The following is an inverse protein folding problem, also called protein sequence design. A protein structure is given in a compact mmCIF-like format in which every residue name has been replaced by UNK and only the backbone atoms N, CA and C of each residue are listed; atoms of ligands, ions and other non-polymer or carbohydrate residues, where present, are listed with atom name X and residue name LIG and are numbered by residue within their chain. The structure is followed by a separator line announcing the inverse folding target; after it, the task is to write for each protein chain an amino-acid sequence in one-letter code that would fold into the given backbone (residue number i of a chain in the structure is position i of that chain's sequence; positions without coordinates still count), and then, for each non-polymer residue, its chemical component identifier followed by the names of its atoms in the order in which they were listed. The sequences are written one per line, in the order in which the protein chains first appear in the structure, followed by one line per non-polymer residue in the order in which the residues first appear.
data_IF_918561401505
#
_entry.id   IF_918561401505
#
_cell.length_a   1.000
_cell.length_b   1.000
_cell.length_c   1.000
_cell.angle_alpha   90.00
_cell.angle_beta   90.00
_cell.angle_gamma   90.00
#
_symmetry.space_group_name_H-M   'P 1'
#
loop_
_entity.id
_entity.type
_entity.pdbx_description
1 polymer ?
#
# COMPACT_ATOMS: atom_id res chain seq x y z
N UNK A 1 11.85 13.92 -40.60
CA UNK A 1 12.64 14.16 -39.80
C UNK A 1 12.43 14.19 -38.42
N UNK A 2 12.44 13.04 -38.14
CA UNK A 2 12.16 12.27 -36.35
C UNK A 2 12.89 10.46 -36.39
N UNK A 3 14.14 10.66 -37.07
CA UNK A 3 14.98 9.68 -37.54
C UNK A 3 16.19 9.77 -37.06
N UNK A 4 16.44 10.68 -36.79
CA UNK A 4 18.01 11.12 -36.45
C UNK A 4 18.88 11.41 -35.35
N UNK A 5 17.92 11.48 -33.53
CA UNK A 5 17.83 12.02 -33.13
C UNK A 5 18.51 10.53 -31.38
N UNK A 6 18.96 9.48 -31.85
CA UNK A 6 19.16 8.45 -31.18
C UNK A 6 20.72 8.12 -31.17
N UNK A 7 21.28 8.80 -31.84
CA UNK A 7 22.31 8.38 -32.51
C UNK A 7 23.36 8.32 -30.93
N UNK A 8 23.39 8.78 -29.89
CA UNK A 8 24.35 8.69 -28.47
C UNK A 8 23.81 8.38 -27.05
N UNK A 9 22.53 8.05 -27.44
CA UNK A 9 22.29 7.00 -25.83
C UNK A 9 22.24 5.63 -25.89
N UNK A 10 23.00 5.05 -25.19
CA UNK A 10 22.78 3.57 -25.37
C UNK A 10 22.04 3.36 -24.26
N UNK A 11 22.03 1.74 -23.71
CA UNK A 11 20.95 0.88 -22.62
C UNK A 11 21.92 1.85 -21.36
N UNK A 12 22.64 1.87 -21.04
CA UNK A 12 24.03 2.01 -20.05
C UNK A 12 23.31 3.50 -19.84
N UNK A 13 23.07 4.28 -20.70
CA UNK A 13 22.96 5.69 -20.23
C UNK A 13 21.81 6.33 -19.73
N UNK A 14 20.65 5.12 -19.96
CA UNK A 14 19.54 4.99 -19.51
C UNK A 14 19.26 4.24 -18.37
N UNK A 15 19.77 3.05 -17.80
CA UNK A 15 20.19 2.67 -16.60
C UNK A 15 20.98 3.71 -15.86
N UNK A 16 22.00 4.07 -16.29
CA UNK A 16 22.35 5.48 -15.27
C UNK A 16 21.84 6.51 -14.98
N UNK A 17 21.21 7.02 -15.92
CA UNK A 17 20.02 7.69 -15.43
C UNK A 17 18.76 7.88 -14.90
N UNK A 18 18.52 6.38 -15.14
CA UNK A 18 17.27 5.94 -13.93
C UNK A 18 17.90 5.65 -12.29
N UNK A 19 19.13 5.34 -12.52
CA UNK A 19 19.79 4.92 -10.89
C UNK A 19 20.33 5.94 -10.45
N UNK A 20 20.68 7.51 -10.88
CA UNK A 20 20.76 8.47 -10.49
C UNK A 20 19.41 9.17 -10.35
N UNK A 21 18.33 8.96 -10.70
CA UNK A 21 17.03 10.02 -9.99
C UNK A 21 16.46 8.89 -8.76
N UNK A 22 16.81 7.79 -8.92
CA UNK A 22 16.28 6.60 -7.83
C UNK A 22 17.36 7.54 -6.67
N UNK A 23 18.41 7.27 -6.90
CA UNK A 23 19.36 7.83 -5.94
C UNK A 23 19.17 9.04 -5.30
N UNK A 24 19.21 9.86 -6.21
CA UNK A 24 18.88 11.13 -5.64
C UNK A 24 16.82 11.65 -4.71
N UNK A 25 15.95 10.82 -5.43
CA UNK A 25 15.13 10.63 -4.56
C UNK A 25 14.86 10.13 -3.30
N UNK A 26 15.71 8.78 -3.41
CA UNK A 26 16.22 8.17 -1.70
C UNK A 26 16.72 9.56 -0.72
N UNK A 27 17.98 10.46 -1.42
CA UNK A 27 18.03 11.56 -0.75
C UNK A 27 17.23 12.39 -0.21
N UNK A 28 16.60 13.22 -1.37
CA UNK A 28 15.30 13.73 -1.11
C UNK A 28 14.19 13.23 0.34
N UNK A 29 13.56 12.11 -0.38
CA UNK A 29 13.11 11.56 0.98
C UNK A 29 13.42 11.78 1.94
N UNK A 30 14.94 11.24 2.59
CA UNK A 30 14.90 11.32 3.63
C UNK A 30 15.67 12.84 4.02
N UNK A 31 16.06 13.63 3.11
CA UNK A 31 15.94 14.96 3.10
C UNK A 31 14.57 15.90 3.82
N UNK A 32 13.65 15.13 3.38
CA UNK A 32 12.44 15.55 3.81
C UNK A 32 11.41 15.08 4.83
N UNK A 33 12.42 13.72 5.47
CA UNK A 33 11.99 12.98 6.15
C UNK A 33 10.94 12.23 5.94
N UNK A 34 10.69 11.84 5.08
CA UNK A 34 9.16 11.45 4.80
C UNK A 34 7.71 12.09 3.91
N UNK A 35 8.04 13.43 4.37
CA UNK A 35 6.91 14.11 4.23
C UNK A 35 7.51 15.83 2.93
N UNK A 36 7.15 14.84 1.99
CA UNK A 36 6.64 15.59 0.66
C UNK A 36 5.58 15.54 -0.10
N UNK A 37 5.09 16.85 -0.34
CA UNK A 37 4.09 17.61 -0.42
C UNK A 37 4.10 18.18 -1.95
N UNK A 38 4.09 17.41 -2.87
CA UNK A 38 4.06 17.87 -4.07
C UNK A 38 3.32 19.08 -4.99
N UNK A 39 2.07 19.27 -4.27
CA UNK A 39 1.74 20.37 -4.10
C UNK A 39 1.99 21.35 -3.76
N UNK A 40 2.02 21.56 -2.53
CA UNK A 40 2.38 22.93 -1.08
C UNK A 40 3.94 23.06 -1.24
N UNK A 41 4.70 22.77 -1.92
CA UNK A 41 6.45 22.65 -1.34
C UNK A 41 6.71 23.97 -2.69
N UNK A 42 7.81 24.79 -1.73
CA UNK A 42 8.15 26.28 -2.06
C UNK A 42 9.13 25.50 -3.43
N UNK A 43 9.10 25.65 -3.99
CA UNK A 43 9.78 25.15 -5.58
C UNK A 43 10.28 26.30 -5.99
N UNK A 44 11.71 26.64 -6.20
CA UNK A 44 11.89 27.82 -6.86
C UNK A 44 13.27 27.18 -8.00
N UNK A 45 12.61 27.68 -9.47
CA UNK A 45 13.80 27.08 -10.22
C UNK A 45 15.19 27.99 -9.98
N UNK A 46 16.37 27.13 -10.21
CA UNK A 46 17.65 27.38 -10.39
C UNK A 46 17.95 27.19 -11.48
N UNK A 47 19.04 27.94 -12.25
CA UNK A 47 19.94 27.76 -13.18
C UNK A 47 21.25 27.62 -12.42
N UNK A 48 21.79 26.05 -12.91
CA UNK A 48 23.01 26.04 -12.68
C UNK A 48 23.80 25.42 -13.49
N UNK A 49 24.93 26.01 -14.38
CA UNK A 49 25.54 26.22 -15.71
C UNK A 49 24.19 26.32 -16.44
N UNK A 50 24.52 25.20 -17.53
CA UNK A 50 23.46 25.04 -18.80
C UNK A 50 22.59 24.14 -18.02
N UNK A 51 21.85 23.84 -16.90
CA UNK A 51 20.87 22.82 -16.49
C UNK A 51 19.87 23.45 -15.06
N UNK A 52 18.57 23.20 -15.47
CA UNK A 52 17.53 23.82 -14.71
C UNK A 52 17.25 22.70 -13.57
N UNK A 53 17.32 23.21 -11.97
CA UNK A 53 17.34 22.71 -10.85
C UNK A 53 15.84 22.93 -10.51
N UNK A 54 15.12 22.33 -9.31
CA UNK A 54 14.64 22.57 -8.80
C UNK A 54 15.04 22.95 -6.66
N UNK A 55 15.40 23.82 -6.12
CA UNK A 55 15.71 24.25 -4.91
C UNK A 55 14.57 23.52 -3.86
N UNK A 56 14.72 22.89 -3.43
CA UNK A 56 13.70 22.43 -2.30
C UNK A 56 14.45 22.83 -0.91
N UNK A 57 13.33 23.68 0.29
CA UNK A 57 14.07 23.53 1.55
C UNK A 57 13.37 22.51 2.58
N UNK A 58 14.11 22.25 3.10
CA UNK A 58 13.92 21.62 4.54
C UNK A 58 13.23 21.83 5.49
N UNK A 59 13.07 21.84 6.48
CA UNK A 59 12.10 22.18 7.83
C UNK A 59 13.39 23.44 8.17
N UNK A 60 14.64 22.90 8.15
CA UNK A 60 15.89 23.94 9.09
C UNK A 60 15.85 25.13 7.81
N UNK A 61 15.44 25.05 6.61
CA UNK A 61 15.96 25.81 6.03
C UNK A 61 16.93 26.07 4.69
N UNK A 62 17.74 24.69 4.86
CA UNK A 62 19.25 24.36 3.85
C UNK A 62 17.74 23.95 2.58
N UNK A 63 19.09 23.75 1.36
CA UNK A 63 18.90 23.44 0.26
C UNK A 63 19.06 22.65 0.27
N UNK A 64 18.10 21.66 -0.92
CA UNK A 64 18.40 20.19 -1.61
C UNK A 64 18.32 20.94 -3.40
N UNK A 65 18.94 20.27 -4.07
CA UNK A 65 18.83 20.66 -5.79
C UNK A 65 18.53 19.62 -6.36
N UNK A 66 17.28 19.32 -6.83
CA UNK A 66 16.99 17.94 -7.89
C UNK A 66 16.72 18.68 -9.19
N UNK A 67 17.34 18.16 -10.41
CA UNK A 67 17.04 18.47 -11.37
C UNK A 67 15.40 18.63 -11.81
N UNK A 68 15.00 19.25 -12.46
CA UNK A 68 13.66 20.08 -12.59
C UNK A 68 13.01 17.95 -13.50
N UNK A 69 13.90 17.88 -14.58
CA UNK A 69 13.34 16.72 -15.12
C UNK A 69 13.13 15.50 -14.50
N UNK A 70 13.66 15.28 -13.32
CA UNK A 70 13.22 13.99 -12.10
C UNK A 70 12.40 14.50 -11.53
N UNK A 71 11.95 15.47 -11.13
CA UNK A 71 10.92 15.85 -10.05
C UNK A 71 9.63 15.75 -10.79
N UNK A 72 9.70 15.70 -12.08
CA UNK A 72 8.55 15.15 -12.81
C UNK A 72 7.89 14.31 -12.68
N UNK A 73 9.44 13.05 -12.85
CA UNK A 73 9.21 11.51 -12.74
C UNK A 73 8.76 11.34 -10.60
N UNK A 74 9.12 12.15 -10.39
CA UNK A 74 9.02 11.64 -8.47
C UNK A 74 7.46 11.47 -8.10
N UNK A 75 6.83 12.87 -8.83
CA UNK A 75 5.27 13.29 -8.50
C UNK A 75 5.10 11.92 -9.28
N UNK A 76 5.17 11.27 -10.37
CA UNK A 76 4.85 9.79 -10.81
C UNK A 76 4.66 8.68 -10.55
N UNK A 77 5.75 8.36 -9.29
CA UNK A 77 6.17 7.00 -8.90
C UNK A 77 4.97 6.73 -8.46
N UNK A 78 4.32 5.31 -8.15
CA UNK A 78 3.42 4.84 -7.57
C UNK A 78 4.15 4.67 -6.16
N UNK A 79 3.64 5.53 -4.88
CA UNK A 79 3.60 5.15 -3.75
C UNK A 79 4.59 3.64 -3.33
N UNK A 80 3.30 2.72 -3.40
CA UNK A 80 3.66 1.13 -3.20
C UNK A 80 5.10 1.07 -4.26
N UNK A 81 5.71 1.36 -4.82
CA UNK A 81 7.06 1.02 -5.48
C UNK A 81 8.18 0.89 -4.44
N UNK A 82 8.26 2.35 -3.63
CA UNK A 82 9.30 2.69 -3.14
C UNK A 82 8.89 1.87 -1.73
N UNK A 83 8.17 1.58 -1.24
CA UNK A 83 7.55 0.57 -0.26
C UNK A 83 8.06 -0.66 -0.30
N UNK A 84 8.07 -1.46 -1.64
CA UNK A 84 8.12 -2.51 -1.78
C UNK A 84 9.96 -2.59 -1.99
N UNK A 85 10.49 -1.82 -2.20
CA UNK A 85 12.03 -1.67 -2.77
C UNK A 85 12.49 -2.11 -1.39
N UNK A 86 11.81 -0.75 -0.46
CA UNK A 86 12.41 -0.93 0.68
C UNK A 86 12.05 -2.37 1.75
N UNK A 87 11.25 -3.20 1.41
CA UNK A 87 10.52 -3.89 1.89
C UNK A 87 11.85 -4.94 2.66
N UNK A 88 12.62 -5.29 1.71
CA UNK A 88 13.39 -6.25 2.05
C UNK A 88 14.63 -5.69 3.18
N UNK A 89 14.64 -4.34 3.43
CA UNK A 89 15.82 -3.66 4.43
C UNK A 89 15.41 -4.44 5.74
N UNK A 90 15.78 -5.38 6.57
CA UNK A 90 15.52 -6.04 7.68
C UNK A 90 16.65 -4.94 9.16
N UNK A 91 16.52 -5.28 10.13
CA UNK A 91 17.57 -5.07 11.09
C UNK A 91 18.98 -5.71 10.66
N UNK A 92 20.04 -4.43 10.90
CA UNK A 92 21.90 -5.24 10.49
C UNK A 92 21.92 -5.26 8.84
N UNK A 93 20.77 -4.94 8.07
CA UNK A 93 21.19 -4.95 6.37
C UNK A 93 20.56 -3.60 6.14
N UNK A 94 21.31 -2.93 4.97
CA UNK A 94 20.81 -1.69 4.26
C UNK A 94 20.89 -1.79 2.80
N UNK A 95 20.04 -1.13 2.39
CA UNK A 95 20.01 -0.99 0.24
C UNK A 95 20.40 -0.30 0.25
N UNK A 96 21.67 -0.53 -0.71
CA UNK A 96 22.81 1.00 -0.55
C UNK A 96 22.25 1.21 -2.68
N UNK A 97 22.20 2.11 -3.32
CA UNK A 97 22.13 2.60 -4.71
C UNK A 97 23.53 3.43 -5.00
N UNK A 98 24.12 3.06 -5.38
CA UNK A 98 25.68 3.55 -6.63
C UNK A 98 25.36 3.67 -7.47
N UNK A 99 25.53 5.39 -7.91
CA UNK A 99 25.58 5.44 -9.03
C UNK A 99 27.21 6.12 -9.59
N UNK A 100 28.31 5.38 -10.69
CA UNK A 100 29.53 6.52 -10.73
C UNK A 100 29.71 7.19 -11.41
N UNK A 101 30.21 8.23 -10.82
CA UNK A 101 30.49 10.02 -11.53
C UNK A 101 31.59 9.75 -12.17
N UNK A 102 32.13 11.01 -12.87
CA UNK A 102 33.20 11.40 -13.79
C UNK A 102 34.22 11.23 -12.98
N UNK A 103 34.35 11.01 -12.01
CA UNK A 103 35.92 10.89 -11.62
C UNK A 103 35.90 9.57 -11.07
N UNK A 104 34.90 8.74 -11.63
CA UNK A 104 35.27 7.11 -11.53
C UNK A 104 35.03 7.00 -9.67
N UNK A 105 34.36 7.85 -8.81
CA UNK A 105 34.07 7.48 -7.58
C UNK A 105 32.18 6.79 -7.41
N UNK A 106 32.09 6.30 -6.76
CA UNK A 106 30.36 6.08 -6.08
C UNK A 106 30.39 6.94 -5.61
N UNK A 107 29.12 7.81 -6.43
CA UNK A 107 27.91 8.21 -5.03
C UNK A 107 26.61 7.52 -4.93
N UNK A 108 26.66 7.30 -3.41
CA UNK A 108 25.74 6.50 -3.23
C UNK A 108 24.37 6.87 -1.74
N UNK A 109 23.53 6.27 -2.32
CA UNK A 109 22.51 6.64 -1.17
C UNK A 109 21.67 5.23 -0.71
N UNK A 110 21.51 5.57 0.71
CA UNK A 110 21.71 3.82 1.45
C UNK A 110 20.43 4.14 2.79
N UNK A 111 19.89 3.25 2.61
CA UNK A 111 18.92 3.23 3.36
C UNK A 111 19.07 2.39 4.46
N UNK A 112 18.86 2.52 5.52
CA UNK A 112 18.72 1.36 6.98
C UNK A 112 18.21 1.14 7.33
N UNK A 113 17.27 0.13 8.08
CA UNK A 113 16.49 -0.34 8.83
C UNK A 113 15.46 0.75 9.72
N UNK A 114 16.30 1.87 10.70
CA UNK A 114 16.00 2.77 10.54
C UNK A 114 15.13 4.09 10.01
N UNK A 115 15.31 4.19 8.84
CA UNK A 115 15.01 5.38 7.81
C UNK A 115 13.78 4.39 6.88
N UNK A 116 13.52 3.30 7.09
CA UNK A 116 12.45 2.43 6.63
C UNK A 116 11.33 3.46 6.13
N UNK A 117 11.13 3.46 7.57
CA UNK A 117 9.57 4.31 7.90
C UNK A 117 9.26 5.60 7.18
N UNK A 118 10.68 6.08 6.52
CA UNK A 118 10.32 7.25 5.17
C UNK A 118 10.14 7.36 4.60
N UNK A 119 9.83 5.99 3.82
CA UNK A 119 9.07 5.72 2.67
C UNK A 119 8.11 4.99 2.62
N UNK A 120 7.43 5.04 3.79
CA UNK A 120 5.83 4.15 3.91
C UNK A 120 5.26 5.81 3.98
N UNK A 121 4.02 5.43 3.13
CA UNK A 121 3.26 6.94 3.27
C UNK A 121 2.44 7.19 4.71
N UNK A 122 1.72 8.03 4.88
CA UNK A 122 1.45 8.48 6.15
C UNK A 122 -0.35 8.11 6.14
N UNK A 123 -0.96 7.66 5.08
CA UNK A 123 -2.05 7.01 4.60
C UNK A 123 -1.82 5.62 4.88
N UNK A 124 -0.47 4.87 5.25
CA UNK A 124 -0.71 3.59 6.28
C UNK A 124 -0.45 4.03 7.32
N UNK A 125 -0.74 4.75 8.05
CA UNK A 125 -0.34 5.22 9.42
C UNK A 125 -2.22 5.34 10.05
N UNK A 126 -2.66 5.28 9.32
CA UNK A 126 -4.61 5.30 9.64
C UNK A 126 -5.04 4.58 9.45
N UNK A 127 -4.43 2.68 9.67
CA UNK A 127 -4.89 1.61 9.58
C UNK A 127 -5.79 1.25 10.72
N UNK A 128 -7.01 1.83 11.38
CA UNK A 128 -7.92 1.58 12.02
C UNK A 128 -8.17 0.68 11.83
N UNK A 129 -8.21 -0.64 12.02
CA UNK A 129 -8.83 -2.19 12.01
C UNK A 129 -10.21 -1.98 11.71
N UNK A 130 -10.79 -2.34 10.97
CA UNK A 130 -12.29 -2.35 10.80
C UNK A 130 -12.62 -3.48 11.71
N UNK A 131 -13.70 -2.62 12.70
CA UNK A 131 -13.78 -3.58 13.85
C UNK A 131 -12.36 -4.50 14.98
N UNK A 132 -11.77 -3.48 15.55
CA UNK A 132 -10.55 -4.02 16.10
C UNK A 132 -10.83 -5.13 17.20
N UNK A 133 -12.10 -4.81 17.53
CA UNK A 133 -12.79 -5.95 18.94
C UNK A 133 -12.70 -7.67 18.12
N UNK A 134 -12.63 -7.91 16.88
CA UNK A 134 -12.58 -8.67 16.02
C UNK A 134 -10.96 -9.02 15.86
N UNK A 135 -9.87 -9.91 16.51
CA UNK A 135 -8.95 -10.58 16.78
C UNK A 135 -8.71 -11.62 15.79
N UNK A 136 -7.89 -11.40 15.33
CA UNK A 136 -7.02 -12.55 14.44
C UNK A 136 -7.09 -14.21 14.86
N UNK A 137 -7.29 -15.16 14.28
CA UNK A 137 -6.77 -16.18 15.13
C UNK A 137 -8.44 -16.51 16.26
N UNK A 138 -8.90 -15.83 16.80
CA UNK A 138 -9.91 -16.29 17.71
C UNK A 138 -11.59 -16.53 17.05
N UNK A 139 -12.01 -17.20 17.65
CA UNK A 139 -13.77 -17.72 17.70
C UNK A 139 -14.55 -16.09 18.54
N UNK A 140 -15.73 -16.14 17.12
CA UNK A 140 -16.49 -14.86 17.87
C UNK A 140 -17.71 -15.13 17.27
N UNK A 141 -18.91 -14.57 18.36
CA UNK A 141 -20.19 -14.78 17.97
C UNK A 141 -20.97 -13.56 17.59
N UNK A 142 -21.18 -13.06 16.66
CA UNK A 142 -21.67 -11.81 16.02
C UNK A 142 -23.34 -11.81 15.66
N UNK A 143 -23.66 -10.91 15.55
CA UNK A 143 -25.34 -10.40 15.74
C UNK A 143 -25.21 -9.52 14.10
N UNK A 144 -25.90 -10.13 13.08
CA UNK A 144 -26.37 -9.35 11.96
C UNK A 144 -27.26 -9.89 10.73
N UNK A 145 -27.01 -9.67 9.61
CA UNK A 145 -27.74 -9.72 8.89
C UNK A 145 -26.87 -10.33 7.56
N UNK A 146 -27.22 -11.60 6.91
CA UNK A 146 -27.16 -12.18 6.20
C UNK A 146 -27.38 -11.70 4.46
N UNK A 147 -26.52 -11.16 4.06
CA UNK A 147 -27.14 -10.36 2.55
C UNK A 147 -26.80 -10.36 1.27
N UNK A 148 -25.95 -11.47 1.19
CA UNK A 148 -25.34 -12.45 -0.26
C UNK A 148 -24.98 -13.32 -0.14
N UNK A 149 -25.31 -14.46 -0.86
CA UNK A 149 -24.50 -15.29 -1.14
C UNK A 149 -23.95 -15.88 -2.54
N UNK A 150 -22.81 -16.24 -2.99
CA UNK A 150 -22.12 -16.73 -4.10
C UNK A 150 -21.75 -18.07 -4.21
N UNK A 151 -22.23 -18.80 -4.79
CA UNK A 151 -22.09 -20.27 -4.65
C UNK A 151 -20.59 -20.76 -5.40
N UNK A 152 -20.57 -20.00 -6.52
CA UNK A 152 -19.32 -20.05 -7.23
C UNK A 152 -17.72 -19.55 -6.28
N UNK A 153 -18.00 -18.96 -5.78
CA UNK A 153 -16.79 -18.65 -4.84
C UNK A 153 -17.17 -19.06 -2.94
N UNK A 154 -18.30 -19.83 -2.89
CA UNK A 154 -18.43 -20.46 -1.66
C UNK A 154 -18.56 -19.65 -0.41
N UNK A 155 -18.69 -18.34 -1.20
CA UNK A 155 -18.74 -16.89 0.14
C UNK A 155 -20.51 -16.47 -0.02
N UNK A 156 -20.35 -15.71 1.45
CA UNK A 156 -21.44 -15.41 1.70
C UNK A 156 -21.19 -13.65 2.04
N UNK A 157 -21.80 -12.92 2.33
CA UNK A 157 -21.72 -11.30 2.92
C UNK A 157 -22.67 -11.29 4.22
N UNK A 158 -21.71 -10.51 5.50
CA UNK A 158 -22.65 -10.73 6.55
C UNK A 158 -23.03 -9.66 6.84
N UNK A 159 -23.81 -8.78 6.68
CA UNK A 159 -23.39 -7.05 7.27
C UNK A 159 -23.40 -6.97 8.58
N UNK A 160 -22.79 -6.23 9.50
CA UNK A 160 -22.44 -6.36 10.92
C UNK A 160 -22.37 -4.76 11.34
N UNK A 161 -22.40 -4.23 11.92
CA UNK A 161 -22.85 -2.53 12.22
C UNK A 161 -22.77 -2.13 11.13
N UNK A 162 -23.56 -2.13 9.94
CA UNK A 162 -23.60 -1.03 8.89
C UNK A 162 -22.11 -2.17 7.63
N UNK A 163 -21.36 -2.90 8.21
CA UNK A 163 -20.12 -3.11 7.35
C UNK A 163 -20.51 -4.85 7.26
N UNK A 164 -20.42 -4.95 5.73
CA UNK A 164 -20.19 -6.00 5.22
C UNK A 164 -19.01 -6.74 4.69
N UNK A 165 -19.07 -7.66 6.06
CA UNK A 165 -17.60 -8.55 6.33
C UNK A 165 -18.21 -9.89 4.68
N UNK A 166 -16.91 -10.19 4.54
CA UNK A 166 -17.01 -11.95 3.33
C UNK A 166 -17.05 -12.52 4.56
N UNK A 167 -17.50 -13.39 3.98
CA UNK A 167 -17.64 -14.92 4.91
C UNK A 167 -17.48 -16.14 3.94
N UNK A 168 -17.02 -17.26 4.43
CA UNK A 168 -16.89 -18.39 3.93
C UNK A 168 -17.06 -19.79 5.21
N UNK A 169 -17.90 -20.60 4.84
CA UNK A 169 -18.50 -21.99 5.41
C UNK A 169 -16.94 -22.52 6.14
N UNK A 170 -16.77 -22.39 7.40
CA UNK A 170 -15.83 -23.50 7.47
C UNK A 170 -15.63 -24.49 7.12
N UNK A 171 -16.77 -25.48 7.01
CA UNK A 171 -17.08 -26.54 6.19
C UNK A 171 -18.06 -26.36 5.29
N UNK A 172 -18.49 -27.05 4.17
CA UNK A 172 -19.26 -27.37 3.06
C UNK A 172 -19.46 -26.51 2.29
N UNK A 173 -20.48 -26.39 1.98
CA UNK A 173 -21.02 -25.47 1.07
C UNK A 173 -22.02 -23.95 1.44
N UNK A 174 -22.03 -22.89 0.77
CA UNK A 174 -22.79 -21.70 1.41
C UNK A 174 -24.43 -22.11 1.03
N UNK A 175 -24.68 -23.58 0.00
CA UNK A 175 -25.60 -24.32 0.20
C UNK A 175 -26.78 -24.08 1.97
N UNK A 176 -25.68 -24.78 2.47
CA UNK A 176 -26.41 -24.90 3.83
C UNK A 176 -27.11 -23.94 4.73
N UNK A 177 -26.62 -22.80 3.96
CA UNK A 177 -26.87 -21.37 4.50
C UNK A 177 -28.12 -20.33 3.88
N UNK A 178 -28.99 -21.03 2.99
CA UNK A 178 -29.78 -20.66 1.72
C UNK A 178 -31.19 -19.73 2.82
N UNK A 179 -31.63 -20.90 3.18
CA UNK A 179 -32.85 -20.44 3.93
C UNK A 179 -32.75 -19.37 5.11
N UNK A 180 -30.91 -19.25 5.33
CA UNK A 180 -31.07 -17.84 6.35
C UNK A 180 -30.58 -16.77 5.21
N UNK A 181 -30.44 -16.54 4.26
CA UNK A 181 -30.19 -15.64 3.29
C UNK A 181 -31.73 -14.19 3.90
N UNK A 182 -30.90 -13.06 3.84
CA UNK A 182 -31.66 -12.23 4.11
C UNK A 182 -32.48 -11.85 4.71
N UNK A 183 -31.87 -12.92 6.14
CA UNK A 183 -32.69 -12.71 7.67
C UNK A 183 -31.83 -12.51 8.40
N UNK A 184 -32.04 -11.57 9.99
CA UNK A 184 -30.80 -11.82 10.40
C UNK A 184 -30.64 -12.65 11.73
N UNK A 185 -29.21 -13.05 11.79
CA UNK A 185 -28.89 -14.02 11.81
C UNK A 185 -27.87 -13.70 13.36
N UNK A 186 -27.90 -14.15 13.88
CA UNK A 186 -26.56 -14.71 14.80
C UNK A 186 -25.55 -16.07 14.17
N UNK A 187 -24.26 -16.04 13.99
CA UNK A 187 -23.03 -16.08 13.68
C UNK A 187 -21.98 -16.69 14.56
N UNK A 188 -21.41 -18.06 14.22
CA UNK A 188 -20.25 -18.37 15.09
C UNK A 188 -19.15 -18.46 14.14
N UNK A 189 -18.12 -17.56 14.42
CA UNK A 189 -17.18 -17.84 13.10
C UNK A 189 -15.63 -17.52 13.93
N UNK A 190 -15.31 -18.28 12.87
CA UNK A 190 -13.46 -17.61 13.42
C UNK A 190 -13.08 -16.55 12.85
N UNK A 191 -12.11 -15.58 12.91
CA UNK A 191 -11.69 -14.34 12.24
C UNK A 191 -10.36 -14.53 11.55
N UNK A 192 -10.25 -14.04 10.49
CA UNK A 192 -9.41 -14.27 9.43
C UNK A 192 -8.43 -12.78 9.39
N UNK A 193 -7.65 -12.44 9.40
CA UNK A 193 -7.01 -11.62 8.70
C UNK A 193 -5.87 -11.50 7.70
N UNK A 194 -5.60 -12.70 7.41
CA UNK A 194 -4.58 -13.37 6.30
C UNK A 194 -4.96 -13.77 5.33
N UNK A 195 -5.76 -13.38 4.76
CA UNK A 195 -6.60 -13.33 3.70
C UNK A 195 -5.98 -13.18 2.41
N UNK A 196 -5.61 -12.49 2.11
CA UNK A 196 -4.92 -11.66 1.14
C UNK A 196 -3.44 -12.18 1.39
N UNK A 197 -2.94 -12.10 2.29
CA UNK A 197 -1.07 -12.22 2.69
C UNK A 197 -0.93 -12.59 3.66
N UNK A 198 0.12 -13.85 4.34
CA UNK A 198 0.14 -14.36 5.27
C UNK A 198 1.38 -13.06 6.19
N UNK A 199 1.96 -12.47 5.23
CA UNK A 199 2.95 -10.87 5.73
C UNK A 199 2.26 -9.79 6.37
N UNK A 200 0.99 -9.60 6.39
CA UNK A 200 0.12 -8.36 6.84
C UNK A 200 -1.47 -8.68 7.08
N UNK A 201 -1.74 -8.13 7.90
CA UNK A 201 -3.24 -9.01 8.44
C UNK A 201 -3.67 -7.42 7.50
N UNK A 202 -5.16 -8.04 6.90
CA UNK A 202 -6.13 -7.41 6.23
C UNK A 202 -6.81 -6.25 7.44
N UNK A 203 -6.57 -5.22 6.96
CA UNK A 203 -7.63 -4.20 7.72
C UNK A 203 -9.34 -4.81 8.03
N UNK A 204 -9.82 -5.01 7.02
CA UNK A 204 -11.14 -5.81 7.18
C UNK A 204 -10.88 -7.56 7.18
N UNK A 205 -11.39 -8.07 8.34
CA UNK A 205 -11.26 -9.58 8.61
C UNK A 205 -11.74 -10.36 7.79
N UNK A 206 -11.83 -11.15 6.96
CA UNK A 206 -12.62 -12.39 6.64
C UNK A 206 -13.22 -13.71 8.17
N UNK A 207 -14.06 -13.79 8.06
CA UNK A 207 -15.00 -14.76 8.70
C UNK A 207 -15.57 -15.91 8.30
N UNK A 208 -14.71 -17.07 9.30
CA UNK A 208 -14.89 -18.49 8.67
C UNK A 208 -16.20 -18.54 9.42
N UNK A 209 -17.42 -18.95 9.10
CA UNK A 209 -18.44 -19.26 9.92
C UNK A 209 -18.91 -20.80 9.46
N UNK A 210 -18.72 -21.18 11.04
CA UNK A 210 -19.03 -22.36 11.73
C UNK A 210 -20.76 -22.89 11.86
N UNK A 211 -21.15 -21.79 11.89
CA UNK A 211 -22.98 -22.05 12.68
C UNK A 211 -23.43 -20.21 12.03
N UNK A 212 -24.48 -20.74 11.41
CA UNK A 212 -25.57 -19.57 11.55
C UNK A 212 -26.99 -20.01 11.98
N UNK A 213 -27.67 -19.50 13.05
CA UNK A 213 -28.83 -19.27 13.60
C UNK A 213 -29.60 -17.75 13.20
N UNK A 214 -30.92 -18.56 12.56
CA UNK A 214 -31.39 -17.02 12.49
C UNK A 214 -32.37 -16.67 14.04
N UNK A 215 -32.64 -15.41 13.70
CA UNK A 215 -32.98 -14.53 14.62
C UNK A 215 -34.61 -14.76 14.15
N UNK A 216 -34.74 -13.96 12.96
CA UNK A 216 -36.16 -14.16 12.29
C UNK A 216 -36.47 -15.06 11.42
N UNK A 217 -37.87 -15.36 11.76
CA UNK A 217 -38.27 -15.85 10.42
C UNK A 217 -38.50 -15.41 8.84
N UNK A 218 -38.68 -16.04 8.11
CA UNK A 218 -38.63 -15.25 6.68
C UNK A 218 -39.94 -15.15 6.94
N UNK A 219 -40.57 -14.54 6.67
CA UNK A 219 -42.01 -13.90 6.50
C UNK A 219 -42.45 -13.84 4.87
N UNK A 220 -42.28 -14.92 4.21
CA UNK A 220 -43.35 -14.85 3.23
C UNK A 220 -44.31 -15.84 3.54
N UNK A 221 -45.78 -14.49 4.24
CA UNK A 221 -46.89 -14.55 4.45
C UNK A 221 -47.44 -13.53 3.50
N UNK A 222 -47.95 -13.95 2.14
CA UNK A 222 -49.08 -13.14 1.01
C UNK A 222 -48.47 -11.54 0.68
N UNK A 223 -48.42 -12.72 -0.70
CA UNK A 223 -49.01 -12.36 -2.21
C UNK A 223 -49.37 -13.42 -2.89
#
# INVERSE_FOLDING_TARGET
MAEKDFHGIGLADVFKKSLTALKNLIELIKYKKGKIDWESEDFKLEQVDEQFFVSIKNEFGDLILIPVEQLEWFKNIPKTSLEKMVQGVMVGQSLSIGVRNEKEQFDVATITNAEKSLFFSEEDEEDEFIFPELIHGEVAELQGKLIRGNEKTNSLGFEYKGVILNCHPQRGSIRQYKSSLFLKCKISCYVNRHEKSNAHFDKKPTLYVEKVEPLEHDQFELF
#
